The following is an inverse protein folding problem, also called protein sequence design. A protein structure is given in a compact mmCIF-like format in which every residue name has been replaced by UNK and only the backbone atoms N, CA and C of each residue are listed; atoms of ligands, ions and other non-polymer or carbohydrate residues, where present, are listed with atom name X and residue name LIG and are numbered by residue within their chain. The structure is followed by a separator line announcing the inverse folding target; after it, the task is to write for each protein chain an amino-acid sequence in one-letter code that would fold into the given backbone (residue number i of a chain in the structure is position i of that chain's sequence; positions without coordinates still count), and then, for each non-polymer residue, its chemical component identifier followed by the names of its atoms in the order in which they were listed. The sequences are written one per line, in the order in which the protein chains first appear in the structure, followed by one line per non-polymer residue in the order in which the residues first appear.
data_IF_667803583651
#
_entry.id   IF_667803583651
#
_cell.length_a   1.000
_cell.length_b   1.000
_cell.length_c   1.000
_cell.angle_alpha   90.00
_cell.angle_beta   90.00
_cell.angle_gamma   90.00
#
_symmetry.space_group_name_H-M   'P 1'
#
loop_
_entity.id
_entity.type
_entity.pdbx_description
1 polymer ?
#
# COMPACT_ATOMS: atom_id res chain seq x y z
N UNK A 1 -7.75 -24.51 2.94
CA UNK A 1 -7.68 -23.00 2.82
C UNK A 1 -6.60 -22.92 1.44
N UNK A 2 -7.04 -21.89 0.34
CA UNK A 2 -6.23 -21.99 -0.62
C UNK A 2 -5.46 -20.46 0.06
N UNK A 3 -4.03 -21.16 1.17
CA UNK A 3 -3.25 -19.93 1.06
C UNK A 3 -2.86 -18.93 -0.02
N UNK A 4 -3.18 -17.81 -0.31
CA UNK A 4 -2.87 -17.21 -1.51
C UNK A 4 -1.54 -16.84 -1.10
N UNK A 5 -0.46 -17.04 -1.71
CA UNK A 5 1.25 -16.88 -1.07
C UNK A 5 1.08 -15.20 -1.80
N UNK A 6 1.00 -14.68 -0.81
CA UNK A 6 0.34 -13.21 -1.06
C UNK A 6 1.96 -12.76 -2.16
N UNK A 7 1.37 -12.28 -3.50
CA UNK A 7 2.80 -12.13 -3.85
C UNK A 7 3.45 -10.57 -3.13
N UNK A 8 4.84 -10.48 -3.42
CA UNK A 8 6.07 -9.67 -2.86
C UNK A 8 5.01 -8.54 -2.91
N UNK A 9 4.18 -7.93 -4.23
CA UNK A 9 3.84 -6.91 -4.32
C UNK A 9 2.42 -6.28 -3.51
N UNK A 10 1.63 -7.27 -3.60
CA UNK A 10 0.51 -7.43 -2.19
C UNK A 10 1.28 -7.09 -1.14
N UNK A 11 2.25 -7.62 -0.41
CA UNK A 11 2.93 -7.18 0.51
C UNK A 11 3.00 -5.78 0.90
N UNK A 12 3.84 -5.17 -0.40
CA UNK A 12 3.90 -3.54 -0.32
C UNK A 12 2.55 -2.95 -0.23
N UNK A 13 1.90 -3.44 -0.96
CA UNK A 13 0.80 -2.65 -0.55
C UNK A 13 -0.09 -2.69 0.90
N UNK A 14 0.15 -3.87 1.49
CA UNK A 14 -0.54 -4.09 2.59
C UNK A 14 0.18 -3.61 4.15
N UNK A 15 1.40 -3.27 3.27
CA UNK A 15 2.64 -2.31 4.35
C UNK A 15 2.33 -1.02 4.38
N UNK A 16 1.68 -0.41 3.22
CA UNK A 16 1.88 1.01 2.77
C UNK A 16 0.55 1.20 3.73
N UNK A 17 -0.57 0.40 3.64
CA UNK A 17 -1.93 0.72 4.60
C UNK A 17 -1.46 0.64 5.73
N UNK A 18 -0.61 -0.32 6.41
CA UNK A 18 -0.61 -0.04 7.95
C UNK A 18 0.26 0.92 8.38
N UNK A 19 1.12 1.09 7.46
CA UNK A 19 1.74 2.07 7.70
C UNK A 19 0.88 4.15 7.84
N UNK A 20 0.35 3.63 6.64
CA UNK A 20 -0.67 4.97 6.75
C UNK A 20 -2.05 4.71 8.19
N UNK A 21 -2.51 3.88 8.42
CA UNK A 21 -3.10 3.69 9.71
C UNK A 21 -2.00 4.07 10.71
N UNK A 22 -0.48 3.42 11.03
CA UNK A 22 0.09 3.58 12.18
C UNK A 22 0.29 5.39 11.72
N UNK A 23 0.29 6.12 10.55
CA UNK A 23 0.66 7.36 10.56
C UNK A 23 -0.57 8.74 11.51
N UNK A 24 -2.04 7.83 11.72
CA UNK A 24 -3.21 8.49 12.13
C UNK A 24 -3.09 7.88 13.88
N UNK A 25 -2.39 7.48 14.48
CA UNK A 25 -2.05 6.73 16.07
C UNK A 25 -0.70 7.83 16.62
N UNK A 26 0.02 8.45 15.46
CA UNK A 26 0.78 8.97 15.86
C UNK A 26 0.71 10.29 16.68
N UNK A 27 1.37 10.38 17.70
CA UNK A 27 1.18 11.36 18.56
C UNK A 27 1.86 12.71 17.88
N UNK A 28 1.20 13.47 16.77
CA UNK A 28 1.65 14.37 15.51
C UNK A 28 0.69 15.47 15.30
N UNK A 29 1.16 16.72 14.86
CA UNK A 29 0.00 17.44 14.68
C UNK A 29 -1.05 16.76 13.77
N UNK A 30 -2.50 17.09 13.52
CA UNK A 30 -3.19 16.79 12.60
C UNK A 30 -2.95 16.38 11.03
N UNK A 31 -2.69 17.69 10.97
CA UNK A 31 -1.48 17.93 9.58
C UNK A 31 -0.49 17.47 8.83
N UNK A 32 0.46 17.17 9.95
CA UNK A 32 1.51 15.91 9.83
C UNK A 32 0.81 14.53 9.82
N UNK A 33 0.32 13.96 10.50
CA UNK A 33 -0.99 13.00 10.61
C UNK A 33 -1.47 12.78 9.45
N UNK A 34 -2.37 14.01 8.68
CA UNK A 34 -3.06 13.58 7.18
C UNK A 34 -1.94 13.35 6.47
N UNK A 35 -0.72 14.37 6.32
CA UNK A 35 0.24 14.41 4.97
C UNK A 35 1.02 12.81 5.09
N UNK A 36 1.13 12.50 6.21
CA UNK A 36 1.92 10.99 6.16
C UNK A 36 0.78 10.04 5.71
N UNK A 37 -0.23 10.14 6.26
CA UNK A 37 -1.88 9.02 5.78
C UNK A 37 -1.19 9.04 4.35
N UNK A 38 -1.74 10.56 3.87
CA UNK A 38 -1.69 10.56 2.00
C UNK A 38 -0.65 9.86 1.31
N UNK A 39 0.48 10.39 1.96
CA UNK A 39 1.66 9.73 1.21
C UNK A 39 1.89 7.97 1.20
N UNK A 40 1.83 7.42 2.39
CA UNK A 40 1.58 5.99 2.32
C UNK A 40 0.18 5.22 1.19
N UNK A 41 -1.00 5.98 1.33
CA UNK A 41 -2.11 5.91 0.46
C UNK A 41 -1.79 5.92 -0.66
N UNK A 42 -1.01 6.72 -1.16
CA UNK A 42 -0.54 7.06 -2.73
C UNK A 42 1.09 6.18 -2.87
N UNK A 43 1.74 5.79 -2.50
CA UNK A 43 2.68 4.62 -2.61
C UNK A 43 1.99 3.25 -3.00
N UNK A 44 0.78 2.68 -1.79
CA UNK A 44 -0.22 1.87 -2.10
C UNK A 44 -0.79 1.77 -3.40
N UNK A 45 -1.58 3.08 -3.52
CA UNK A 45 -2.08 3.08 -5.42
C UNK A 45 -0.63 3.10 -6.01
N UNK A 46 -0.02 3.51 -6.34
CA UNK A 46 1.14 3.25 -7.27
C UNK A 46 1.34 1.68 -7.20
N UNK A 47 2.10 1.11 -6.05
CA UNK A 47 2.22 -0.23 -5.88
C UNK A 47 0.92 -0.93 -6.66
N UNK A 48 -0.42 -1.10 -6.27
CA UNK A 48 -1.50 -1.45 -6.93
C UNK A 48 -1.46 -1.43 -8.52
N UNK A 49 -1.17 -0.43 -8.91
CA UNK A 49 -1.24 -0.17 -10.41
C UNK A 49 0.25 -0.71 -11.13
N UNK A 50 1.44 -0.46 -10.38
CA UNK A 50 2.21 -1.82 -11.07
C UNK A 50 1.79 -2.91 -10.99
N UNK A 51 1.10 -3.37 -9.92
CA UNK A 51 0.87 -4.89 -10.00
C UNK A 51 -0.83 -5.12 -11.21
N UNK A 52 -1.48 -4.50 -11.78
CA UNK A 52 -2.33 -4.34 -12.50
C UNK A 52 -1.29 -4.60 -13.90
N UNK A 53 -0.49 -4.06 -14.24
CA UNK A 53 0.41 -3.64 -15.41
C UNK A 53 1.04 -5.08 -15.98
N UNK A 54 1.58 -5.57 -13.87
CA UNK A 54 2.27 -6.70 -14.64
C UNK A 54 1.60 -8.15 -14.03
N UNK A 55 0.39 -7.99 -14.39
CA UNK A 55 -0.65 -9.40 -14.51
C UNK A 55 -0.84 -8.88 -16.31
N UNK A 56 -1.04 -7.80 -16.77
CA UNK A 56 -1.28 -8.05 -17.96
C UNK A 56 -0.58 -8.11 -19.09
N UNK A 57 0.92 -8.08 -18.68
CA UNK A 57 2.89 -8.57 -19.55
C UNK A 57 2.17 -10.16 -19.11
N UNK A 58 1.82 -10.44 -17.79
CA UNK A 58 2.02 -12.20 -18.04
C UNK A 58 0.87 -12.78 -18.40
N UNK A 59 0.02 -11.98 -19.47
CA UNK A 59 -1.31 -13.07 -20.35
C UNK A 59 -1.15 -12.67 -21.36
N UNK A 60 -0.03 -12.20 -22.33
CA UNK A 60 0.03 -11.92 -23.53
C UNK A 60 1.07 -13.50 -24.19
#
# INVERSE_FOLDING_TARGET
MHALNPSPRSIRVAAHKAMAIAALHANSSLTTRLKRYNHHMELARLAAAEQSMALEVRHA
#
